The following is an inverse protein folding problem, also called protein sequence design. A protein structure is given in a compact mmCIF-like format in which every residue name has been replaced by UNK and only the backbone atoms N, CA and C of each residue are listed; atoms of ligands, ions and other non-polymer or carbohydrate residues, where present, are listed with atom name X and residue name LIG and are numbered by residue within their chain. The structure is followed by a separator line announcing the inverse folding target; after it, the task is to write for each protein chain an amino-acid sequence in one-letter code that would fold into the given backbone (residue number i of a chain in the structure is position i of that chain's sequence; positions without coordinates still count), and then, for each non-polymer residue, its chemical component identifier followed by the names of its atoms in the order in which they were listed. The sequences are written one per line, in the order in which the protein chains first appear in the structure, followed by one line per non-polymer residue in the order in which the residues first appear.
data_IF_727211025978
#
_entry.id   IF_727211025978
#
_cell.length_a   1.000
_cell.length_b   1.000
_cell.length_c   1.000
_cell.angle_alpha   90.00
_cell.angle_beta   90.00
_cell.angle_gamma   90.00
#
_symmetry.space_group_name_H-M   'P 1'
#
loop_
_entity.id
_entity.type
_entity.pdbx_description
1 polymer ?
#
# COMPACT_ATOMS: atom_id res chain seq x y z
N UNK A 1 -5.69 -5.26 -18.41
CA UNK A 1 -5.59 -4.52 -16.92
C UNK A 1 -4.43 -2.94 -17.81
N UNK A 2 -4.82 -2.15 -17.21
CA UNK A 2 -4.11 -0.88 -17.82
C UNK A 2 -2.81 -0.69 -17.46
N UNK A 3 -2.42 -1.37 -16.57
CA UNK A 3 -1.01 -1.00 -15.81
C UNK A 3 -0.26 -2.71 -15.82
N UNK A 4 -0.82 -3.65 -16.30
CA UNK A 4 -0.37 -5.19 -16.61
C UNK A 4 -0.71 -6.03 -15.60
N UNK A 5 -1.15 -5.08 -13.76
CA UNK A 5 -1.71 -6.04 -12.92
C UNK A 5 -2.40 -4.81 -11.68
N UNK A 6 -3.05 -5.32 -10.82
CA UNK A 6 -3.83 -4.39 -10.18
C UNK A 6 -2.88 -3.54 -9.05
N UNK A 7 -3.56 -2.57 -9.00
CA UNK A 7 -2.90 -1.29 -8.10
C UNK A 7 -1.92 -1.86 -6.67
N UNK A 8 -2.99 -2.92 -6.16
CA UNK A 8 -2.80 -2.99 -4.78
C UNK A 8 -1.94 -4.17 -5.14
N UNK A 9 -1.54 -4.97 -5.99
CA UNK A 9 -0.57 -5.66 -6.24
C UNK A 9 0.70 -5.08 -6.16
N UNK A 10 0.78 -3.95 -7.17
CA UNK A 10 2.40 -3.16 -7.28
C UNK A 10 2.47 -2.58 -6.04
N UNK A 11 1.63 -1.83 -5.36
CA UNK A 11 1.97 -1.41 -4.09
C UNK A 11 2.31 -2.47 -2.71
N UNK A 12 1.79 -3.29 -2.41
CA UNK A 12 2.14 -4.87 -2.03
C UNK A 12 3.62 -5.30 -2.12
N UNK A 13 4.26 -5.65 -3.43
CA UNK A 13 5.06 -5.95 -4.33
C UNK A 13 6.36 -4.43 -3.84
N UNK A 14 5.89 -3.91 -4.26
CA UNK A 14 7.09 -2.25 -3.37
C UNK A 14 7.23 -2.46 -1.68
N UNK A 15 6.05 -2.57 -1.14
CA UNK A 15 6.30 -2.65 0.22
C UNK A 15 7.63 -3.89 0.50
N UNK A 16 7.04 -4.61 -0.13
CA UNK A 16 7.95 -6.00 0.22
C UNK A 16 9.28 -6.03 -0.24
N UNK A 17 9.86 -4.66 -1.12
CA UNK A 17 10.92 -4.61 -1.83
C UNK A 17 11.90 -3.55 -0.73
N UNK A 18 11.07 -2.95 0.01
CA UNK A 18 11.71 -1.79 1.13
C UNK A 18 12.35 -3.06 2.12
N UNK A 19 13.91 -2.73 2.44
CA UNK A 19 13.99 -3.49 3.50
C UNK A 19 13.81 -3.24 4.92
N UNK A 20 13.55 -1.33 4.56
CA UNK A 20 12.87 -1.10 6.26
C UNK A 20 11.86 -1.72 6.78
N UNK A 21 11.31 -2.04 8.09
CA UNK A 21 9.67 -2.14 8.56
C UNK A 21 9.20 -1.03 8.49
N UNK A 22 9.80 0.32 8.91
CA UNK A 22 8.75 1.44 8.54
C UNK A 22 9.42 1.64 7.60
N UNK A 23 7.98 2.08 6.42
CA UNK A 23 8.07 3.30 5.59
C UNK A 23 6.93 4.29 4.71
N UNK A 24 6.70 5.28 4.05
CA UNK A 24 6.32 6.00 4.18
C UNK A 24 5.31 6.00 2.43
N UNK A 25 4.18 6.49 2.29
CA UNK A 25 3.49 6.43 0.98
C UNK A 25 4.68 6.71 0.10
N UNK A 26 5.77 8.27 0.08
CA UNK A 26 6.42 8.37 -0.65
C UNK A 26 8.02 7.44 -1.39
N UNK A 27 8.01 6.33 -0.14
CA UNK A 27 8.71 5.40 -0.45
C UNK A 27 8.45 4.05 -1.54
N UNK A 28 7.07 4.00 -1.30
CA UNK A 28 6.19 3.00 -1.88
C UNK A 28 6.17 3.73 -3.50
N UNK A 29 5.57 5.07 -3.53
CA UNK A 29 5.46 5.82 -4.57
C UNK A 29 7.29 5.29 -5.47
N UNK A 30 8.28 5.75 -5.48
CA UNK A 30 9.15 5.73 -5.38
C UNK A 30 9.79 4.55 -6.14
N UNK A 31 9.26 3.13 -5.35
CA UNK A 31 9.60 1.87 -5.67
C UNK A 31 8.36 1.11 -6.83
N UNK A 32 7.78 1.10 -6.55
CA UNK A 32 6.31 1.21 -7.78
C UNK A 32 7.13 2.18 -9.29
N UNK A 33 7.14 3.72 -8.95
CA UNK A 33 7.58 4.28 -10.31
C UNK A 33 8.74 3.71 -10.82
N UNK A 34 9.65 2.90 -9.61
CA UNK A 34 11.20 2.37 -10.40
C UNK A 34 10.75 1.45 -11.61
N UNK A 35 9.56 0.71 -10.94
CA UNK A 35 8.87 -0.38 -12.09
C UNK A 35 7.50 -0.15 -12.92
N UNK A 36 7.37 0.72 -12.75
CA UNK A 36 5.96 1.02 -13.71
C UNK A 36 5.75 2.68 -13.43
N UNK A 37 6.17 3.42 -14.13
CA UNK A 37 6.02 4.76 -13.74
C UNK A 37 5.05 5.43 -14.41
N UNK A 38 3.92 4.38 -15.27
CA UNK A 38 2.45 4.64 -15.66
C UNK A 38 1.77 4.71 -14.48
N UNK A 39 1.52 3.73 -13.52
CA UNK A 39 1.02 3.67 -12.54
C UNK A 39 0.83 5.47 -12.14
N UNK A 40 -0.67 6.13 -11.69
CA UNK A 40 -0.63 7.76 -10.85
C UNK A 40 -0.24 6.98 -9.73
N UNK A 41 0.89 8.61 -9.47
CA UNK A 41 1.20 8.54 -7.94
C UNK A 41 -0.52 8.39 -7.02
N UNK A 42 -1.32 9.35 -7.26
CA UNK A 42 -2.61 9.61 -6.45
C UNK A 42 -3.33 7.86 -6.48
N UNK A 43 -3.26 7.49 -6.90
CA UNK A 43 -3.66 5.65 -7.02
C UNK A 43 -2.84 5.25 -6.38
N UNK A 44 -1.48 5.04 -6.19
CA UNK A 44 -0.62 4.53 -5.08
C UNK A 44 -0.49 4.91 -4.02
N UNK A 45 -0.97 6.08 -3.35
CA UNK A 45 -0.99 6.96 -2.12
C UNK A 45 -2.98 6.63 -1.86
N UNK A 46 -3.88 6.00 -2.48
CA UNK A 46 -5.22 6.03 -1.71
C UNK A 46 -5.02 4.39 -2.08
N UNK A 47 -4.33 3.51 -2.37
CA UNK A 47 -3.95 1.88 -2.35
C UNK A 47 -3.59 1.95 -1.20
N UNK A 48 -2.25 2.53 -0.92
CA UNK A 48 -1.48 2.64 0.73
C UNK A 48 -2.99 2.61 1.79
N UNK A 49 -3.71 3.62 1.86
CA UNK A 49 -4.19 4.43 2.91
C UNK A 49 -5.66 2.98 2.92
N UNK A 50 -5.61 2.49 1.68
CA UNK A 50 -6.91 1.42 1.70
C UNK A 50 -6.45 -0.06 2.77
N UNK A 51 -5.60 -0.33 1.82
CA UNK A 51 -4.50 -1.36 2.81
C UNK A 51 -4.54 -1.23 3.87
N UNK A 52 -4.39 -0.25 4.81
CA UNK A 52 -4.12 -0.04 6.24
C UNK A 52 -5.48 0.25 6.78
N UNK A 53 -6.57 -0.72 7.31
CA UNK A 53 -7.64 -1.10 7.97
C UNK A 53 -8.09 -0.18 9.12
N UNK A 54 -6.89 0.20 10.08
CA UNK A 54 -6.35 1.20 10.99
C UNK A 54 -6.54 2.54 10.78
N UNK A 55 -6.44 2.60 9.32
CA UNK A 55 -6.31 4.46 9.32
C UNK A 55 -7.78 4.84 9.11
N UNK A 56 -8.28 6.21 9.51
CA UNK A 56 -9.34 6.63 9.16
C UNK A 56 -9.81 6.82 8.45
N UNK A 57 -9.33 6.91 6.75
CA UNK A 57 -9.82 7.30 5.74
C UNK A 57 -9.97 6.24 4.73
N UNK A 58 -9.32 4.71 5.33
CA UNK A 58 -9.61 3.12 4.78
C UNK A 58 -10.99 3.11 4.23
N UNK A 59 -11.98 3.48 4.94
CA UNK A 59 -13.35 3.26 4.66
C UNK A 59 -13.81 3.81 3.62
N UNK A 60 -12.99 4.31 3.10
CA UNK A 60 -13.66 4.66 1.50
C UNK A 60 -13.73 3.74 0.41
N UNK A 61 -12.59 2.69 0.85
CA UNK A 61 -12.35 1.52 -0.12
C UNK A 61 -12.63 -0.23 0.50
N UNK A 62 -14.49 0.00 0.93
CA UNK A 62 -14.45 -0.91 1.45
C UNK A 62 -14.06 -2.83 1.08
N UNK A 63 -13.64 -2.47 -0.34
CA UNK A 63 -13.40 -4.39 -0.75
C UNK A 63 -11.73 -4.05 -0.60
N UNK A 64 -10.93 -2.90 -0.38
CA UNK A 64 -9.54 -3.05 -0.78
C UNK A 64 -9.06 -3.45 0.47
N UNK A 65 -9.88 -2.67 1.77
CA UNK A 65 -9.41 -2.98 3.29
C UNK A 65 -9.91 -4.06 3.55
N UNK A 66 -10.41 -4.91 3.51
CA UNK A 66 -11.26 -6.51 3.71
C UNK A 66 -10.15 -6.88 2.63
N UNK A 67 -10.17 -6.93 1.67
CA UNK A 67 -9.54 -8.16 0.78
C UNK A 67 -7.69 -8.29 0.68
N UNK A 68 -7.22 -6.94 1.22
CA UNK A 68 -5.81 -7.06 1.00
C UNK A 68 -5.34 -5.42 2.22
N UNK A 69 -6.01 -6.27 3.41
CA UNK A 69 -5.57 -5.82 4.81
C UNK A 69 -3.71 -5.89 5.01
N UNK A 70 -2.87 -5.37 4.27
CA UNK A 70 -1.63 -5.72 3.97
C UNK A 70 -0.22 -4.70 5.02
N UNK A 71 -1.56 -3.50 5.50
CA UNK A 71 -0.73 -2.18 6.11
C UNK A 71 -1.03 -2.41 7.57
N UNK A 72 -0.22 -1.86 8.40
CA UNK A 72 -0.69 -0.72 9.51
C UNK A 72 -0.14 0.78 9.33
N UNK A 73 -1.04 1.16 9.55
CA UNK A 73 -0.85 2.62 9.49
C UNK A 73 -0.31 2.91 10.99
N UNK A 74 0.95 3.63 10.84
CA UNK A 74 1.45 4.73 12.15
C UNK A 74 1.06 5.71 12.36
N UNK A 75 1.48 6.54 13.41
CA UNK A 75 1.31 8.13 13.35
C UNK A 75 2.36 8.73 12.53
N UNK A 76 2.18 9.74 12.20
CA UNK A 76 2.94 10.71 11.50
C UNK A 76 3.07 10.15 9.96
N UNK A 77 1.92 9.55 9.60
CA UNK A 77 1.72 9.09 7.71
C UNK A 77 2.81 8.27 7.65
N UNK A 78 3.28 7.21 8.70
CA UNK A 78 4.16 5.91 8.51
C UNK A 78 3.43 4.64 8.67
N UNK A 79 3.40 3.69 7.66
CA UNK A 79 3.74 2.24 7.53
C UNK A 79 4.36 1.09 8.13
N UNK A 80 3.65 0.15 8.53
CA UNK A 80 4.32 -1.15 8.70
C UNK A 80 4.08 -1.99 7.59
N UNK A 81 4.57 -2.61 6.98
CA UNK A 81 4.17 -4.39 6.42
C UNK A 81 3.44 -5.36 7.66
N UNK A 82 2.28 -5.82 7.21
CA UNK A 82 1.67 -6.66 8.78
C UNK A 82 2.34 -8.23 7.77
N UNK A 83 2.72 -9.21 8.77
CA UNK A 83 3.45 -10.39 8.64
C UNK A 83 2.29 -11.35 8.33
N UNK A 84 2.23 -12.34 7.92
CA UNK A 84 1.19 -13.31 7.33
C UNK A 84 0.52 -13.71 8.34
N UNK A 85 0.62 -13.88 9.94
CA UNK A 85 0.08 -14.01 11.14
C UNK A 85 -0.90 -13.19 11.46
N UNK A 86 -0.46 -11.79 10.97
CA UNK A 86 -1.35 -10.53 11.30
C UNK A 86 -2.45 -9.90 10.46
N UNK A 87 -2.74 -10.62 9.14
CA UNK A 87 -3.11 -10.74 8.09
C UNK A 87 -4.40 -10.94 8.37
N UNK A 88 -5.73 -10.51 9.14
CA UNK A 88 -7.09 -10.85 9.13
C UNK A 88 -7.93 -11.39 8.39
#
# INVERSE_FOLDING_TARGET
MKYGKPIWQWVAEAANRIESEVFTVSDIVKEVHKANPAVPEISIKSYVTAMAPNHPFSGHWPSIRKNHPYFHHLENGKFKLLEPAEKR
#
